data_IF_138983725894
#
_entry.id   IF_138983725894
#
_cell.length_a   1.000
_cell.length_b   1.000
_cell.length_c   1.000
_cell.angle_alpha   90.00
_cell.angle_beta   90.00
_cell.angle_gamma   90.00
#
_symmetry.space_group_name_H-M   'P 1'
#
loop_
_entity.id
_entity.type
_entity.pdbx_description
1 polymer ?
#
# COMPACT_ATOMS: atom_id res chain seq x y z
N UNK A 1 -7.50 -2.89 -9.92
CA UNK A 1 -8.17 -1.80 -8.77
C UNK A 1 -6.92 -1.34 -7.99
N UNK A 2 -7.54 -0.14 -7.28
CA UNK A 2 -6.21 0.59 -6.80
C UNK A 2 -6.78 0.51 -5.40
N UNK A 3 -6.12 0.22 -4.07
CA UNK A 3 -6.26 0.37 -2.82
C UNK A 3 -5.80 1.81 -1.75
N UNK A 4 -6.15 2.95 -1.92
CA UNK A 4 -5.53 3.68 -1.12
C UNK A 4 -5.83 3.77 0.16
N UNK A 5 -5.33 4.84 1.15
CA UNK A 5 -5.55 4.94 2.47
C UNK A 5 -6.94 5.48 2.56
N UNK A 6 -7.89 6.28 1.80
CA UNK A 6 -8.74 7.13 1.94
C UNK A 6 -10.02 6.49 0.76
N UNK A 7 -9.52 5.58 -0.36
CA UNK A 7 -10.46 5.68 -1.34
C UNK A 7 -9.54 4.67 -1.97
N UNK A 8 -11.03 3.77 -2.28
CA UNK A 8 -10.67 1.87 -3.38
C UNK A 8 -11.19 3.09 -4.85
N UNK A 9 -9.83 3.07 -5.94
CA UNK A 9 -10.62 2.96 -6.73
C UNK A 9 -10.64 1.42 -7.97
N UNK A 10 -11.91 1.34 -8.59
CA UNK A 10 -12.06 0.32 -9.22
C UNK A 10 -12.63 0.81 -10.97
N UNK A 11 -11.72 0.19 -11.69
CA UNK A 11 -11.95 0.04 -13.35
C UNK A 11 -12.39 -1.38 -13.96
N UNK A 12 -13.44 -1.34 -14.77
CA UNK A 12 -13.96 -2.09 -15.41
C UNK A 12 -14.16 -2.26 -17.20
N UNK A 13 -13.03 -2.60 -17.54
CA UNK A 13 -12.97 -2.36 -19.25
C UNK A 13 -13.63 -2.83 -19.97
N UNK A 14 -14.97 -2.52 -20.41
CA UNK A 14 -15.90 -3.60 -21.31
C UNK A 14 -14.95 -3.65 -23.14
N UNK A 15 -15.26 -4.85 -23.45
CA UNK A 15 -14.96 -5.00 -25.21
C UNK A 15 -15.03 -4.22 -26.14
N UNK A 16 -16.00 -3.29 -25.80
CA UNK A 16 -16.30 -2.17 -26.65
C UNK A 16 -15.77 -0.84 -26.53
N UNK A 17 -14.48 -0.83 -25.70
CA UNK A 17 -13.84 0.44 -25.07
C UNK A 17 -14.48 0.87 -24.15
N UNK A 18 -15.83 0.81 -23.87
CA UNK A 18 -16.03 1.56 -22.80
C UNK A 18 -15.59 1.11 -21.34
N UNK A 19 -15.73 2.17 -19.94
CA UNK A 19 -15.36 2.05 -18.96
C UNK A 19 -15.86 2.71 -17.51
N UNK A 20 -16.04 1.19 -17.13
CA UNK A 20 -16.81 1.40 -15.84
C UNK A 20 -15.93 1.53 -14.58
N UNK A 21 -16.64 3.08 -13.88
CA UNK A 21 -15.47 3.33 -12.95
C UNK A 21 -16.11 3.63 -11.51
N UNK A 22 -15.57 3.10 -10.30
CA UNK A 22 -16.29 2.94 -9.10
C UNK A 22 -15.05 3.80 -8.20
N UNK A 23 -15.21 5.14 -7.73
CA UNK A 23 -14.94 5.54 -5.96
C UNK A 23 -15.65 5.07 -5.03
N UNK A 24 -15.18 4.38 -4.29
CA UNK A 24 -15.49 4.22 -2.46
C UNK A 24 -14.64 4.58 -1.94
N UNK A 25 -14.88 4.86 -0.77
CA UNK A 25 -13.94 5.06 0.59
C UNK A 25 -13.46 3.55 0.67
N UNK A 26 -11.86 3.77 1.31
CA UNK A 26 -11.06 2.59 1.70
C UNK A 26 -11.64 2.31 2.96
N UNK A 27 -11.77 1.01 3.64
CA UNK A 27 -11.94 0.32 5.20
C UNK A 27 -10.59 -0.16 5.36
N UNK A 28 -10.13 1.27 6.29
CA UNK A 28 -8.56 1.05 7.18
C UNK A 28 -8.72 -0.27 8.20
N UNK A 29 -9.48 -0.31 8.54
CA UNK A 29 -10.32 -1.61 9.64
C UNK A 29 -10.25 -3.24 8.87
N UNK A 30 -10.14 -3.12 7.23
CA UNK A 30 -10.74 -4.30 6.73
C UNK A 30 -10.83 -3.79 4.88
N UNK A 31 -9.71 -3.66 4.69
CA UNK A 31 -9.49 -3.48 3.64
C UNK A 31 -10.41 -4.70 2.42
N UNK A 32 -10.33 -5.85 2.71
CA UNK A 32 -10.72 -6.65 2.11
C UNK A 32 -12.74 -6.42 1.70
N UNK A 33 -12.97 -5.73 2.70
CA UNK A 33 -14.38 -5.10 2.56
C UNK A 33 -14.55 -4.22 1.15
N UNK A 34 -13.82 -3.25 1.37
CA UNK A 34 -13.96 -1.75 0.50
C UNK A 34 -13.13 -2.44 -1.25
N UNK A 35 -12.51 -3.67 -1.74
CA UNK A 35 -12.60 -4.41 -2.11
C UNK A 35 -13.76 -4.92 -3.03
N UNK A 36 -14.21 -6.04 -1.81
CA UNK A 36 -15.45 -7.17 -2.19
C UNK A 36 -16.79 -5.97 -3.00
N UNK A 37 -17.02 -4.70 -2.00
CA UNK A 37 -17.77 -3.90 -1.85
C UNK A 37 -17.82 -3.23 -3.74
N UNK A 38 -16.40 -2.67 -4.04
CA UNK A 38 -16.09 -1.89 -4.93
C UNK A 38 -16.11 -3.15 -6.61
N UNK A 39 -15.98 -4.21 -6.65
CA UNK A 39 -16.13 -5.30 -7.58
C UNK A 39 -17.35 -5.30 -7.57
N UNK A 40 -18.38 -5.97 -6.59
CA UNK A 40 -19.74 -5.93 -6.92
C UNK A 40 -20.85 -4.99 -7.50
N UNK A 41 -20.32 -3.84 -6.74
CA UNK A 41 -20.82 -2.40 -7.06
C UNK A 41 -20.63 -1.98 -8.89
N UNK A 42 -19.24 -2.14 -9.17
CA UNK A 42 -19.17 -2.09 -10.62
C UNK A 42 -19.25 -3.14 -11.60
N UNK A 43 -19.55 -4.24 -11.15
CA UNK A 43 -20.33 -5.46 -11.68
C UNK A 43 -21.71 -5.10 -12.09
N UNK A 44 -22.52 -4.78 -10.94
CA UNK A 44 -23.69 -4.48 -10.91
C UNK A 44 -24.78 -3.33 -11.66
N UNK A 45 -23.59 -2.29 -11.53
CA UNK A 45 -23.53 -1.45 -12.54
C UNK A 45 -23.70 -1.48 -14.02
N UNK A 46 -22.15 -2.48 -13.95
CA UNK A 46 -21.76 -2.77 -15.49
C UNK A 46 -22.87 -3.84 -16.43
N UNK A 47 -23.84 -4.50 -15.58
CA UNK A 47 -25.26 -5.85 -15.56
C UNK A 47 -24.13 -7.01 -15.90
N UNK A 48 -22.90 -7.17 -15.43
CA UNK A 48 -21.52 -8.10 -15.71
C UNK A 48 -21.75 -9.19 -14.98
N UNK A 49 -21.83 -10.76 -15.30
CA UNK A 49 -22.24 -11.51 -14.62
C UNK A 49 -20.18 -11.63 -14.05
N UNK A 50 -20.29 -12.04 -12.69
CA UNK A 50 -18.43 -12.04 -11.95
C UNK A 50 -18.02 -13.30 -13.41
N UNK A 51 -18.69 -14.64 -13.56
CA UNK A 51 -17.80 -15.48 -14.08
C UNK A 51 -17.45 -14.95 -16.03
N UNK A 52 -17.61 -13.74 -16.09
CA UNK A 52 -17.14 -12.99 -17.56
C UNK A 52 -16.57 -11.96 -17.21
N UNK A 53 -15.54 -11.87 -15.66
CA UNK A 53 -13.89 -11.23 -15.50
C UNK A 53 -13.23 -12.65 -15.42
N UNK A 54 -12.12 -12.09 -16.70
CA UNK A 54 -11.49 -13.29 -16.90
C UNK A 54 -10.04 -13.13 -15.61
N UNK A 55 -9.78 -11.77 -15.48
CA UNK A 55 -8.63 -11.47 -14.32
C UNK A 55 -9.23 -10.08 -13.79
N UNK A 56 -8.88 -10.30 -12.48
CA UNK A 56 -8.84 -8.94 -11.32
C UNK A 56 -7.30 -8.67 -11.01
N UNK A 57 -6.63 -7.49 -11.69
CA UNK A 57 -5.76 -6.89 -10.56
C UNK A 57 -5.88 -5.96 -9.61
N UNK A 58 -5.11 -5.88 -8.70
CA UNK A 58 -4.94 -5.32 -7.26
C UNK A 58 -3.65 -4.61 -7.67
N UNK A 59 -3.94 -3.22 -7.06
CA UNK A 59 -2.46 -2.38 -6.81
C UNK A 59 -3.12 -1.56 -4.93
N UNK A 60 -2.02 -1.43 -4.59
CA UNK A 60 -2.19 -0.81 -3.35
C UNK A 60 -1.21 -0.26 -2.83
N UNK A 61 -1.38 1.27 -2.12
CA UNK A 61 -0.77 1.90 -2.06
C UNK A 61 -0.65 1.70 0.28
N UNK A 62 -1.18 0.82 0.15
CA UNK A 62 -1.29 0.88 1.87
C UNK A 62 0.43 0.02 2.59
N UNK A 63 1.01 -0.59 2.03
CA UNK A 63 2.43 -0.76 2.62
C UNK A 63 3.21 0.08 2.24
N UNK A 64 3.43 0.55 1.10
CA UNK A 64 3.93 1.96 1.41
C UNK A 64 3.69 2.99 2.08
N UNK A 65 2.59 3.28 2.36
CA UNK A 65 2.24 4.39 3.51
C UNK A 65 2.47 3.64 4.85
N UNK A 66 2.36 2.62 5.17
CA UNK A 66 3.03 1.90 6.35
C UNK A 66 4.42 1.95 6.59
N UNK A 67 5.26 1.81 5.45
CA UNK A 67 6.82 2.39 5.61
C UNK A 67 6.75 4.11 5.88
N UNK A 68 6.50 4.79 5.31
CA UNK A 68 6.75 6.53 5.49
C UNK A 68 5.75 6.73 6.56
N UNK A 69 4.66 6.24 7.25
CA UNK A 69 4.45 6.81 8.42
C UNK A 69 4.89 5.95 9.59
N UNK A 70 5.68 5.00 9.22
CA UNK A 70 6.19 3.91 10.53
C UNK A 70 5.26 3.37 11.13
N UNK A 71 3.68 2.92 10.77
CA UNK A 71 2.93 2.11 11.25
C UNK A 71 2.72 0.85 11.37
N UNK A 72 4.02 0.17 11.17
CA UNK A 72 4.22 -0.78 10.16
C UNK A 72 4.01 -1.90 11.98
N UNK A 73 3.92 -3.17 11.82
CA UNK A 73 4.03 -4.11 13.47
C UNK A 73 5.21 -3.96 13.90
N UNK A 74 5.49 -3.84 14.97
CA UNK A 74 6.97 -3.97 15.88
C UNK A 74 7.94 -5.50 15.18
N UNK A 75 9.05 -5.13 15.09
CA UNK A 75 9.66 -5.97 14.15
C UNK A 75 11.36 -5.91 15.01
N UNK A 76 11.82 -7.10 15.13
CA UNK A 76 13.13 -7.39 15.48
C UNK A 76 14.10 -7.32 13.91
N UNK A 77 15.55 -7.05 14.35
CA UNK A 77 16.49 -7.54 13.52
C UNK A 77 17.79 -8.54 13.91
N UNK A 78 17.49 -9.97 13.76
CA UNK A 78 18.56 -10.44 14.63
C UNK A 78 20.15 -10.45 13.62
N UNK A 79 21.12 -10.21 14.00
CA UNK A 79 22.10 -10.32 13.63
C UNK A 79 23.36 -10.91 14.27
N UNK A 80 24.47 -11.07 13.32
CA UNK A 80 25.87 -11.83 13.93
C UNK A 80 26.34 -10.94 15.06
N UNK A 81 27.44 -11.55 15.94
CA UNK A 81 28.10 -10.84 16.74
C UNK A 81 28.66 -9.80 16.14
N UNK A 82 28.94 -8.41 16.20
CA UNK A 82 29.62 -7.16 15.07
C UNK A 82 28.76 -6.88 14.38
N UNK A 83 27.75 -7.04 13.61
CA UNK A 83 26.32 -6.48 12.31
C UNK A 83 25.22 -5.54 12.97
N UNK A 84 25.56 -5.16 14.11
CA UNK A 84 24.23 -4.35 14.35
C UNK A 84 23.72 -3.32 14.21
N UNK A 85 24.68 -2.70 13.20
CA UNK A 85 24.41 -1.30 12.65
C UNK A 85 24.74 -1.65 10.84
N UNK A 86 24.29 -2.46 10.24
CA UNK A 86 24.64 -3.09 9.16
C UNK A 86 23.31 -2.22 8.48
N UNK A 87 22.03 -2.24 8.59
CA UNK A 87 21.22 -1.10 8.29
C UNK A 87 21.28 0.12 8.19
N UNK A 88 22.13 0.97 9.16
CA UNK A 88 22.66 2.09 9.37
C UNK A 88 24.18 2.66 8.39
N UNK A 89 24.55 2.07 8.11
CA UNK A 89 25.96 1.97 7.20
C UNK A 89 25.44 2.48 5.71
N UNK A 90 24.22 2.12 5.07
CA UNK A 90 23.63 2.78 3.89
C UNK A 90 22.91 4.01 4.17
N UNK A 91 22.73 4.34 5.43
CA UNK A 91 21.51 5.76 5.51
C UNK A 91 22.84 6.80 5.87
N UNK A 92 24.17 6.35 6.31
CA UNK A 92 25.06 7.83 6.56
C UNK A 92 25.83 7.92 5.10
N UNK A 93 25.54 7.60 4.09
CA UNK A 93 25.68 8.09 2.60
C UNK A 93 24.55 8.92 2.29
N UNK A 94 23.09 8.58 2.49
CA UNK A 94 21.65 9.54 2.37
C UNK A 94 21.48 10.44 3.21
N UNK A 95 22.22 10.52 4.01
CA UNK A 95 22.11 11.65 5.37
C UNK A 95 23.16 12.45 4.98
N UNK A 96 24.47 12.55 4.29
CA UNK A 96 25.15 13.10 4.15
C UNK A 96 24.71 14.95 3.29
N UNK A 97 23.94 14.28 2.31
CA UNK A 97 23.21 15.60 1.21
C UNK A 97 22.19 16.46 2.26
N UNK A 98 21.55 15.95 3.54
CA UNK A 98 20.16 16.72 4.06
C UNK A 98 20.65 16.84 5.49
N UNK A 99 21.75 16.34 6.21
CA UNK A 99 21.46 16.24 7.72
C UNK A 99 22.76 17.10 8.16
N UNK A 100 23.09 18.31 8.21
CA UNK A 100 23.95 18.72 9.08
C UNK A 100 23.48 19.44 10.25
N UNK A 101 22.52 18.56 11.08
CA UNK A 101 22.31 18.77 12.55
C UNK A 101 21.31 18.13 12.91
N UNK A 102 21.80 16.80 13.71
CA UNK A 102 21.25 15.96 14.97
C UNK A 102 22.49 15.89 15.60
N UNK A 103 22.42 15.68 16.83
CA UNK A 103 22.93 15.27 17.64
C UNK A 103 22.61 13.83 18.60
N UNK A 104 23.39 12.76 18.33
CA UNK A 104 22.86 11.65 18.81
C UNK A 104 22.38 11.80 20.33
N UNK A 105 21.50 10.82 20.66
CA UNK A 105 21.34 10.97 22.34
C UNK A 105 22.36 9.58 22.66
N UNK A 106 23.37 9.82 23.48
CA UNK A 106 23.99 8.40 24.56
C UNK A 106 22.85 7.88 25.47
N UNK A 107 22.73 6.50 24.69
CA UNK A 107 21.81 6.19 26.04
C UNK A 107 22.95 5.26 27.10
N UNK A 108 22.36 4.76 28.44
CA UNK A 108 22.87 4.27 29.57
C UNK A 108 22.89 3.12 29.16
#
# INVERSE_FOLDING_TARGET
MDVGGTFTDVVLPGPDGSLQTLKLLSSPDDYGRAIADGVRSVLERAQVAGTAVDELVHGTTVATNAVLEGTGAPTGLLTTRGFRDVLNEGQDESRSHYARHRVAPTLA
#
